data_IF_658284866464
#
_entry.id   IF_658284866464
#
_cell.length_a   1.000
_cell.length_b   1.000
_cell.length_c   1.000
_cell.angle_alpha   90.00
_cell.angle_beta   90.00
_cell.angle_gamma   90.00
#
_symmetry.space_group_name_H-M   'P 1'
#
loop_
_entity.id
_entity.type
_entity.pdbx_description
1 polymer ?
#
# COMPACT_ATOMS: atom_id res chain seq x y z
N UNK A 1 -10.53 -4.97 17.17
CA UNK A 1 -11.37 -4.78 15.85
C UNK A 1 -13.10 -5.37 16.44
N UNK A 2 -13.42 -3.71 16.50
CA UNK A 2 -15.04 -3.32 16.58
C UNK A 2 -15.50 -3.41 15.45
N UNK A 3 -14.71 -2.67 14.42
CA UNK A 3 -15.70 -2.96 12.89
C UNK A 3 -14.93 -3.30 12.01
N UNK A 4 -15.54 -3.97 11.01
CA UNK A 4 -14.73 -3.97 9.89
C UNK A 4 -16.07 -4.12 8.39
N UNK A 5 -15.56 -3.41 7.90
CA UNK A 5 -16.46 -3.34 6.53
C UNK A 5 -15.40 -3.92 4.95
N UNK A 6 -16.05 -4.65 4.30
CA UNK A 6 -15.30 -4.95 3.00
C UNK A 6 -16.71 -5.07 2.09
N UNK A 7 -16.72 -4.37 0.78
CA UNK A 7 -17.19 -4.17 -0.02
C UNK A 7 -16.61 -4.61 -0.99
N UNK A 8 -17.27 -5.32 -2.34
CA UNK A 8 -17.09 -5.46 -3.88
C UNK A 8 -18.00 -5.28 -4.39
N UNK A 9 -17.70 -4.04 -5.34
CA UNK A 9 -18.46 -4.18 -6.37
C UNK A 9 -18.54 -4.78 -8.26
N UNK A 10 -19.26 -5.12 -9.04
CA UNK A 10 -18.64 -5.50 -9.85
C UNK A 10 -17.30 -6.34 -9.79
N UNK A 11 -17.49 -7.04 -9.21
CA UNK A 11 -16.10 -8.23 -8.86
C UNK A 11 -14.34 -7.17 -8.80
N UNK A 12 -14.50 -5.52 -8.41
CA UNK A 12 -13.37 -4.99 -7.17
C UNK A 12 -13.75 -4.52 -6.11
N UNK A 13 -12.55 -4.83 -4.74
CA UNK A 13 -12.61 -4.01 -3.97
C UNK A 13 -13.01 -2.67 -4.33
N UNK A 14 -13.95 -2.11 -3.51
CA UNK A 14 -14.37 -1.00 -3.02
C UNK A 14 -14.16 -0.19 -2.15
N UNK A 15 -13.94 -0.42 -0.45
CA UNK A 15 -13.70 -0.43 0.45
C UNK A 15 -13.26 -1.41 0.89
N UNK A 16 -12.60 -1.41 2.35
CA UNK A 16 -11.79 -2.04 3.24
C UNK A 16 -11.65 -0.91 4.40
N UNK A 17 -12.20 -1.29 5.20
CA UNK A 17 -12.02 -0.55 6.54
C UNK A 17 -12.23 -1.35 7.82
N UNK A 18 -11.50 -1.07 8.83
CA UNK A 18 -11.02 -2.00 10.01
C UNK A 18 -11.07 -0.43 10.98
N UNK A 19 -11.96 -0.51 11.93
CA UNK A 19 -11.77 0.75 13.32
C UNK A 19 -11.72 2.04 12.68
N UNK A 20 -12.36 1.73 11.42
CA UNK A 20 -12.41 3.30 10.98
C UNK A 20 -11.22 3.43 9.59
N UNK A 21 -10.33 2.83 9.89
CA UNK A 21 -9.39 3.18 9.02
C UNK A 21 -9.56 2.26 7.48
N UNK A 22 -9.09 2.99 6.42
CA UNK A 22 -9.36 2.29 5.41
C UNK A 22 -7.92 2.06 4.49
N UNK A 23 -8.35 1.00 3.73
CA UNK A 23 -6.84 0.22 3.00
C UNK A 23 -7.80 -0.35 1.32
N UNK A 24 -7.05 0.81 0.89
CA UNK A 24 -7.74 0.89 -0.79
C UNK A 24 -6.65 0.34 -1.91
N UNK A 25 -5.65 -0.51 -1.38
CA UNK A 25 -4.40 -0.83 -2.03
C UNK A 25 -4.04 -2.11 -1.97
N UNK A 26 -4.58 -2.72 -0.46
CA UNK A 26 -4.64 -4.56 -0.22
C UNK A 26 -4.68 -5.61 -2.35
N UNK A 27 -3.58 -5.95 -2.14
CA UNK A 27 -3.15 -6.96 -3.25
C UNK A 27 -3.95 -8.07 -2.96
N UNK A 28 -4.21 -8.15 -1.63
CA UNK A 28 -4.85 -9.89 -1.05
C UNK A 28 -5.55 -9.56 0.10
N UNK A 29 -6.50 -10.29 0.48
CA UNK A 29 -7.03 -10.29 1.87
C UNK A 29 -7.64 -11.78 2.42
N UNK A 30 -7.05 -12.20 3.42
CA UNK A 30 -7.57 -13.49 3.83
C UNK A 30 -8.18 -13.17 5.40
N UNK A 31 -9.55 -13.36 5.74
CA UNK A 31 -10.17 -13.43 6.86
C UNK A 31 -10.29 -14.42 7.11
N UNK A 32 -10.01 -14.78 8.30
CA UNK A 32 -10.81 -16.25 9.76
C UNK A 32 -11.52 -16.16 10.47
N UNK A 33 -12.57 -16.22 11.02
CA UNK A 33 -13.44 -16.43 12.05
C UNK A 33 -13.83 -17.38 12.49
N UNK A 34 -14.02 -17.48 13.95
CA UNK A 34 -14.75 -18.89 14.79
C UNK A 34 -16.05 -17.80 15.51
N UNK A 35 -17.17 -18.34 15.17
CA UNK A 35 -18.43 -17.81 16.08
C UNK A 35 -18.00 -17.72 17.45
N UNK A 36 -18.56 -16.81 17.98
CA UNK A 36 -18.77 -16.88 19.47
C UNK A 36 -17.03 -17.40 20.05
N UNK A 37 -15.80 -17.03 19.42
CA UNK A 37 -14.51 -17.78 20.00
C UNK A 37 -13.62 -16.34 20.38
N UNK A 38 -12.38 -16.80 19.80
CA UNK A 38 -11.79 -15.34 19.38
C UNK A 38 -12.01 -14.10 18.56
N UNK A 39 -11.14 -12.79 18.73
CA UNK A 39 -11.36 -12.08 17.74
C UNK A 39 -10.60 -12.43 16.56
N UNK A 40 -11.74 -12.11 15.65
CA UNK A 40 -11.23 -12.52 13.68
C UNK A 40 -9.35 -11.60 13.21
N UNK A 41 -9.18 -12.93 12.78
CA UNK A 41 -7.76 -12.24 12.14
C UNK A 41 -8.22 -11.98 10.48
N UNK A 42 -7.10 -11.36 10.29
CA UNK A 42 -7.19 -10.36 8.83
C UNK A 42 -5.75 -10.69 8.70
N UNK A 43 -5.48 -10.59 7.15
CA UNK A 43 -3.94 -10.49 7.02
C UNK A 43 -4.50 -9.82 5.82
N UNK A 44 -3.46 -9.01 5.61
CA UNK A 44 -3.83 -7.94 4.41
C UNK A 44 -2.13 -8.05 3.93
N UNK A 45 -2.49 -8.42 2.29
CA UNK A 45 -1.06 -7.84 1.61
C UNK A 45 -1.14 -6.49 0.66
N UNK A 46 0.03 -6.19 0.81
CA UNK A 46 -0.14 -4.58 0.51
C UNK A 46 0.99 -4.61 -0.85
N UNK A 47 0.87 -4.22 -2.11
CA UNK A 47 2.38 -3.82 -2.66
C UNK A 47 3.11 -2.61 -2.18
N UNK A 48 4.17 -3.02 -1.68
CA UNK A 48 4.78 -1.67 -1.98
C UNK A 48 5.41 -1.26 -3.36
N UNK A 49 4.47 -0.36 -3.93
CA UNK A 49 5.09 0.62 -5.30
C UNK A 49 6.38 0.80 -4.77
N UNK A 50 7.21 0.75 -5.96
CA UNK A 50 8.67 1.33 -6.12
C UNK A 50 8.28 2.91 -6.36
N UNK A 51 8.17 3.84 -5.02
CA UNK A 51 8.33 5.40 -5.08
C UNK A 51 9.39 5.55 -6.46
N UNK A 52 8.99 7.55 -7.00
CA UNK A 52 9.66 7.45 -8.62
C UNK A 52 11.33 7.02 -7.56
N UNK A 53 11.57 6.42 -9.00
CA UNK A 53 13.15 6.35 -8.61
C UNK A 53 13.92 7.71 -8.23
N UNK A 54 14.77 7.57 -7.07
CA UNK A 54 15.18 8.59 -6.89
C UNK A 54 16.43 8.54 -7.57
N UNK A 55 16.41 9.70 -8.97
CA UNK A 55 17.04 10.06 -9.98
C UNK A 55 18.12 10.77 -9.97
N UNK A 56 19.47 10.16 -9.26
CA UNK A 56 20.86 11.00 -8.96
C UNK A 56 20.12 12.37 -9.63
N UNK A 57 20.12 13.21 -8.59
CA UNK A 57 20.03 15.33 -9.32
C UNK A 57 21.14 14.92 -9.78
N UNK A 58 21.42 15.51 -11.34
CA UNK A 58 22.00 15.93 -12.10
C UNK A 58 22.67 17.19 -11.52
N UNK A 59 24.13 17.98 -11.49
CA UNK A 59 24.62 18.53 -10.94
C UNK A 59 24.29 19.27 -12.38
N UNK A 60 24.11 20.95 -12.14
CA UNK A 60 24.01 21.50 -13.27
C UNK A 60 25.27 21.37 -14.10
N UNK A 61 25.22 21.30 -15.24
CA UNK A 61 26.69 20.95 -16.29
C UNK A 61 27.45 22.61 -16.37
N UNK A 62 26.78 23.60 -15.74
CA UNK A 62 26.79 25.05 -15.60
C UNK A 62 28.35 25.09 -15.39
N UNK A 63 29.06 24.49 -14.36
CA UNK A 63 30.62 25.01 -13.79
C UNK A 63 31.46 24.07 -14.05
N UNK A 64 30.73 22.30 -14.65
CA UNK A 64 31.87 21.81 -15.26
C UNK A 64 32.84 22.34 -16.37
N UNK A 65 34.59 22.96 -15.76
CA UNK A 65 35.34 23.12 -16.78
C UNK A 65 35.97 21.94 -17.35
N UNK A 66 36.18 21.45 -18.42
CA UNK A 66 37.48 20.46 -18.54
C UNK A 66 38.71 20.81 -18.41
N UNK A 67 39.46 20.66 -17.56
CA UNK A 67 40.87 20.83 -17.65
C UNK A 67 41.62 20.01 -18.13
N UNK A 68 42.55 20.03 -19.46
CA UNK A 68 43.03 19.38 -20.64
C UNK A 68 44.86 19.87 -19.63
N UNK A 69 45.36 18.76 -19.97
CA UNK A 69 46.50 18.34 -19.44
C UNK A 69 47.72 19.01 -20.36
#
# INVERSE_FOLDING_TARGET
>A
MQDMKIEYRDGKLVELSIDGVSFLSASAISFSHTANEEPPTIILTMSVGAGERLAPAVPPRENLRIIDK
#
